data_IF_095217464683
#
_entry.id   IF_095217464683
#
_cell.length_a   1.000
_cell.length_b   1.000
_cell.length_c   1.000
_cell.angle_alpha   90.00
_cell.angle_beta   90.00
_cell.angle_gamma   90.00
#
_symmetry.space_group_name_H-M   'P 1'
#
loop_
_entity.id
_entity.type
_entity.pdbx_description
1 polymer ?
#
# COMPACT_ATOMS: atom_id res chain seq x y z
N UNK A 1 12.05 20.83 10.22
CA UNK A 1 11.52 20.50 9.52
C UNK A 1 12.48 19.30 8.55
N UNK A 2 12.14 17.39 8.83
CA UNK A 2 12.37 16.86 8.16
C UNK A 2 12.27 16.42 6.85
N UNK A 3 12.66 16.38 5.62
CA UNK A 3 12.61 15.78 4.69
C UNK A 3 13.03 14.56 3.98
N UNK A 4 12.36 13.37 3.96
CA UNK A 4 12.76 12.15 3.10
C UNK A 4 12.20 11.89 2.03
N UNK A 5 13.20 11.71 0.75
CA UNK A 5 12.57 11.71 -0.45
C UNK A 5 12.81 9.88 -0.85
N UNK A 6 11.90 9.27 -1.28
CA UNK A 6 12.30 7.73 -0.99
C UNK A 6 12.65 7.70 -2.57
N UNK A 7 13.38 6.64 -3.08
CA UNK A 7 13.58 5.63 -3.99
C UNK A 7 12.12 5.82 -5.22
N UNK A 8 11.20 5.31 -4.78
CA UNK A 8 10.37 5.66 -5.67
C UNK A 8 9.34 6.75 -6.03
N UNK A 9 10.11 7.64 -5.42
CA UNK A 9 9.93 9.44 -5.45
C UNK A 9 8.89 9.94 -4.48
N UNK A 10 8.32 9.23 -3.64
CA UNK A 10 7.93 9.16 -2.30
C UNK A 10 8.31 10.53 -1.56
N UNK A 11 7.96 11.23 -1.23
CA UNK A 11 8.10 12.18 -0.46
C UNK A 11 7.73 12.62 0.89
N UNK A 12 8.38 12.75 1.84
CA UNK A 12 7.47 12.37 3.52
C UNK A 12 8.15 14.16 4.19
N UNK A 13 7.58 14.71 4.63
CA UNK A 13 8.21 16.03 5.55
C UNK A 13 7.26 15.54 6.83
N UNK A 14 8.28 15.71 8.02
CA UNK A 14 7.96 15.52 9.44
C UNK A 14 8.30 17.07 9.92
N UNK A 15 7.10 17.62 10.46
CA UNK A 15 7.58 19.19 11.41
C UNK A 15 7.87 18.64 12.88
N UNK A 16 8.46 19.79 13.42
CA UNK A 16 8.23 19.63 15.09
C UNK A 16 9.50 18.46 15.82
N UNK A 17 10.76 17.64 14.81
CA UNK A 17 11.41 16.80 14.87
C UNK A 17 12.22 17.24 15.72
N UNK A 18 12.55 16.24 17.29
CA UNK A 18 13.03 17.30 18.26
C UNK A 18 14.57 16.72 18.14
N UNK A 19 15.45 17.68 18.48
CA UNK A 19 16.98 17.77 18.43
C UNK A 19 17.71 16.28 19.24
N UNK A 20 18.69 15.61 18.51
CA UNK A 20 19.05 14.80 19.47
C UNK A 20 17.99 13.29 19.50
N UNK A 21 17.67 12.84 18.06
CA UNK A 21 16.86 11.95 19.07
C UNK A 21 17.23 10.82 17.16
N UNK A 22 16.52 9.62 18.05
CA UNK A 22 16.62 8.75 16.27
C UNK A 22 15.24 8.37 15.81
N UNK A 23 14.74 7.95 14.24
CA UNK A 23 13.73 7.94 13.71
C UNK A 23 13.86 7.50 12.58
N UNK A 24 13.17 6.14 13.13
CA UNK A 24 12.75 5.03 12.05
C UNK A 24 11.76 5.32 11.18
N UNK A 25 12.09 5.75 9.82
CA UNK A 25 11.05 5.86 8.69
C UNK A 25 11.07 4.88 8.00
N UNK A 26 10.24 3.99 7.43
CA UNK A 26 9.69 3.40 6.45
C UNK A 26 9.29 3.94 5.36
N UNK A 27 9.71 3.66 4.10
CA UNK A 27 8.31 3.78 2.67
C UNK A 27 7.37 3.51 2.88
N UNK A 28 6.42 4.51 2.52
CA UNK A 28 4.67 4.26 2.64
C UNK A 28 4.32 3.83 1.50
N UNK A 29 3.60 2.30 1.52
CA UNK A 29 3.28 2.15 0.50
C UNK A 29 2.29 2.58 -0.05
N UNK A 30 2.33 2.55 -1.25
CA UNK A 30 1.66 3.42 -2.40
C UNK A 30 0.83 2.67 -3.67
N UNK A 31 -0.61 2.20 -3.29
CA UNK A 31 -1.51 1.23 -4.34
C UNK A 31 -1.63 2.22 -5.34
N UNK A 32 -1.87 1.79 -6.73
CA UNK A 32 -2.19 2.02 -8.10
C UNK A 32 -3.10 1.20 -8.11
N UNK A 33 -4.53 1.49 -8.21
CA UNK A 33 -5.68 0.80 -8.79
C UNK A 33 -5.60 0.53 -10.44
N UNK A 34 -5.46 -0.40 -11.21
CA UNK A 34 -4.76 -0.50 -12.69
C UNK A 34 -6.07 -0.88 -13.29
N UNK A 35 -6.67 -2.10 -13.43
CA UNK A 35 -8.22 -2.39 -14.11
C UNK A 35 -8.77 -3.46 -13.72
N UNK A 36 -10.22 -3.23 -13.94
CA UNK A 36 -10.78 -4.88 -14.11
C UNK A 36 -9.99 -5.71 -15.33
N UNK A 37 -10.20 -6.61 -15.38
CA UNK A 37 -9.43 -7.28 -16.55
C UNK A 37 -10.96 -8.36 -16.86
N UNK A 38 -10.70 -9.26 -17.52
CA UNK A 38 -11.73 -10.05 -18.90
C UNK A 38 -12.75 -10.98 -17.69
N UNK A 39 -11.79 -11.48 -16.98
CA UNK A 39 -12.52 -12.43 -16.09
C UNK A 39 -13.12 -11.76 -15.23
N UNK A 40 -13.17 -10.49 -14.65
CA UNK A 40 -13.57 -9.78 -13.90
C UNK A 40 -12.87 -9.56 -12.71
N UNK A 41 -12.07 -10.40 -12.27
CA UNK A 41 -11.05 -9.92 -11.28
C UNK A 41 -10.35 -8.51 -11.76
N UNK A 42 -10.14 -8.08 -10.20
CA UNK A 42 -9.94 -6.68 -10.73
C UNK A 42 -7.68 -6.59 -9.81
N UNK A 43 -6.70 -5.82 -10.87
CA UNK A 43 -5.79 -5.51 -10.57
C UNK A 43 -5.11 -4.31 -10.16
N UNK A 44 -4.24 -4.57 -8.86
CA UNK A 44 -3.64 -3.38 -8.86
C UNK A 44 -2.00 -3.77 -8.27
N UNK A 45 -1.01 -2.30 -8.54
CA UNK A 45 -0.19 -2.09 -7.94
C UNK A 45 0.40 -1.81 -6.83
N UNK A 46 0.96 -2.11 -5.87
CA UNK A 46 1.60 -2.23 -4.89
C UNK A 46 3.71 -1.32 -4.98
N UNK A 47 3.33 -0.50 -4.91
CA UNK A 47 5.09 -0.09 -4.85
C UNK A 47 5.60 0.35 -3.55
N UNK A 48 6.64 -0.23 -2.92
CA UNK A 48 6.99 0.34 -1.50
C UNK A 48 8.38 -0.34 -1.47
N UNK A 49 8.94 -0.39 -0.49
CA UNK A 49 10.20 -0.99 0.02
C UNK A 49 10.35 -2.47 -0.28
N UNK A 50 11.31 -3.34 -1.19
CA UNK A 50 12.22 -4.67 -1.39
C UNK A 50 12.41 -5.38 0.21
N UNK A 51 11.57 -6.10 0.19
CA UNK A 51 11.49 -7.09 1.40
C UNK A 51 11.05 -6.70 2.73
N UNK A 52 10.31 -5.63 2.39
CA UNK A 52 8.97 -5.16 3.73
C UNK A 52 7.66 -5.68 3.22
N UNK A 53 6.80 -6.10 4.19
CA UNK A 53 6.04 -7.38 4.63
C UNK A 53 4.66 -5.83 4.84
N UNK A 54 3.56 -6.40 3.88
CA UNK A 54 2.41 -5.38 3.82
C UNK A 54 1.23 -5.80 4.15
N UNK A 55 0.34 -5.77 5.08
CA UNK A 55 -0.74 -5.79 5.04
C UNK A 55 -2.14 -5.24 3.91
N UNK A 56 -2.65 -5.78 2.83
CA UNK A 56 -3.42 -4.94 2.04
C UNK A 56 -5.12 -5.59 2.78
N UNK A 57 -5.54 -4.25 2.97
CA UNK A 57 -6.97 -4.31 3.47
C UNK A 57 -7.60 -4.06 2.31
N UNK A 58 -9.47 -4.01 2.85
CA UNK A 58 -10.29 -4.30 1.68
C UNK A 58 -11.18 -4.03 2.72
N UNK A 59 -12.54 -2.90 2.34
CA UNK A 59 -13.76 -2.32 2.78
C UNK A 59 -14.39 -2.17 1.60
N UNK A 60 -16.17 -2.34 2.33
CA UNK A 60 -17.34 -1.96 1.62
C UNK A 60 -17.40 -0.53 1.61
N UNK A 61 -17.57 -0.25 2.89
CA UNK A 61 -18.09 1.20 3.09
C UNK A 61 -17.23 1.96 3.57
N UNK A 62 -15.84 2.08 3.32
CA UNK A 62 -14.27 2.99 3.88
C UNK A 62 -14.74 2.92 5.36
N UNK A 63 -15.44 2.34 6.30
CA UNK A 63 -15.55 2.74 7.51
C UNK A 63 -14.94 1.14 8.25
N UNK A 64 -15.25 0.07 8.23
CA UNK A 64 -14.56 -1.22 8.38
C UNK A 64 -13.67 -1.93 7.29
N UNK A 65 -12.58 -1.74 7.74
CA UNK A 65 -11.68 -2.35 6.66
C UNK A 65 -11.17 -3.61 7.35
N UNK A 66 -11.34 -4.82 6.26
CA UNK A 66 -10.70 -6.46 6.82
C UNK A 66 -9.14 -6.16 5.97
N UNK A 67 -8.65 -7.14 6.52
CA UNK A 67 -7.16 -7.79 6.26
C UNK A 67 -7.49 -8.75 5.27
N UNK A 68 -7.03 -8.31 3.50
CA UNK A 68 -7.29 -9.45 2.72
C UNK A 68 -6.05 -9.89 2.29
N UNK A 69 -4.66 -9.55 2.58
CA UNK A 69 -3.92 -10.54 2.68
C UNK A 69 -2.37 -9.86 2.68
N UNK A 70 -1.46 -10.75 3.62
CA UNK A 70 -0.70 -10.12 3.84
C UNK A 70 0.60 -11.05 2.59
N UNK A 71 1.30 -9.63 2.29
CA UNK A 71 2.83 -9.79 1.59
C UNK A 71 4.04 -9.34 1.57
N UNK A 72 5.17 -9.79 0.93
CA UNK A 72 6.38 -9.37 1.16
C UNK A 72 6.94 -8.80 -0.14
N UNK A 73 7.02 -7.61 -0.51
CA UNK A 73 7.25 -7.20 -1.40
C UNK A 73 8.65 -7.93 -1.99
N UNK A 74 8.63 -7.78 -3.07
CA UNK A 74 10.11 -8.50 -3.67
C UNK A 74 10.64 -7.78 -4.86
N UNK A 75 9.81 -7.01 -5.22
CA UNK A 75 10.56 -5.57 -6.00
C UNK A 75 9.74 -4.42 -6.10
N UNK A 76 10.30 -3.35 -6.26
CA UNK A 76 10.11 -1.95 -6.09
C UNK A 76 8.55 -2.12 -6.24
N UNK A 77 7.88 -2.42 -7.47
CA UNK A 77 6.45 -2.63 -7.84
C UNK A 77 5.79 -3.98 -7.64
N UNK A 78 4.81 -4.49 -7.44
CA UNK A 78 4.11 -5.54 -7.10
C UNK A 78 2.98 -5.44 -7.49
N UNK A 79 2.51 -6.38 -8.72
CA UNK A 79 1.35 -6.52 -9.12
C UNK A 79 0.76 -7.49 -7.93
N UNK A 80 -0.97 -7.48 -7.69
CA UNK A 80 -1.58 -7.97 -7.09
C UNK A 80 -2.93 -7.76 -8.03
N UNK A 81 -3.95 -9.27 -8.17
CA UNK A 81 -5.04 -9.57 -8.45
C UNK A 81 -6.13 -9.90 -7.48
N UNK A 82 -7.29 -9.19 -7.27
CA UNK A 82 -8.15 -9.72 -6.55
C UNK A 82 -9.20 -10.24 -7.38
N UNK A 83 -9.66 -11.63 -7.33
CA UNK A 83 -10.35 -12.51 -7.98
C UNK A 83 -11.79 -12.79 -7.46
N UNK A 84 -11.64 -11.93 -5.80
CA UNK A 84 -13.07 -12.04 -5.04
C UNK A 84 -13.67 -10.67 -5.46
N UNK A 85 -13.46 -9.66 -5.98
CA UNK A 85 -13.84 -8.39 -6.54
C UNK A 85 -15.02 -8.54 -7.43
N UNK A 86 -15.29 -9.64 -8.67
CA UNK A 86 -16.58 -10.21 -8.77
C UNK A 86 -17.65 -10.08 -8.37
N UNK A 87 -17.49 -11.17 -7.08
CA UNK A 87 -18.79 -11.32 -5.89
C UNK A 87 -19.32 -9.70 -5.48
N UNK A 88 -18.44 -8.70 -5.43
CA UNK A 88 -19.04 -7.45 -4.74
C UNK A 88 -18.86 -6.35 -5.30
N UNK A 89 -20.07 -5.58 -5.44
CA UNK A 89 -21.01 -4.14 -6.46
C UNK A 89 -19.48 -3.37 -5.53
N UNK A 90 -18.72 -3.10 -4.83
CA UNK A 90 -17.89 -2.58 -4.68
C UNK A 90 -16.78 -2.80 -4.09
N UNK A 91 -15.56 -2.21 -3.60
CA UNK A 91 -14.10 -2.80 -2.94
C UNK A 91 -13.30 -1.82 -2.75
N UNK A 92 -12.94 -1.21 -1.80
CA UNK A 92 -12.38 -0.26 -1.47
C UNK A 92 -10.57 -1.32 -1.10
N UNK A 93 -9.32 -0.52 -1.59
CA UNK A 93 -8.08 -1.28 -1.20
C UNK A 93 -7.17 -0.15 -0.51
N UNK A 94 -6.66 -0.52 0.71
CA UNK A 94 -5.16 -0.08 1.47
C UNK A 94 -4.56 -0.88 1.52
N UNK A 95 -3.36 -0.28 1.89
CA UNK A 95 -2.00 -0.81 2.22
C UNK A 95 -1.36 -0.45 3.46
N UNK A 96 -1.23 -1.21 4.14
CA UNK A 96 -0.42 -0.96 5.75
C UNK A 96 1.04 -1.37 5.38
N UNK A 97 1.68 -0.70 6.37
CA UNK A 97 2.88 -1.19 6.23
C UNK A 97 2.98 -2.18 7.62
N UNK A 98 3.80 -3.23 7.57
CA UNK A 98 3.42 -4.11 8.94
C UNK A 98 4.75 -4.21 10.00
#
# INVERSE_FOLDING_TARGET
>A
TVRIEWPSGTVQDFHDVPSKQFLTIMEPPRLNLLSQIPDGSFQLSLTGGVGFTYDLETSSDLAEWTRWITLTNISRTMTITDTAATNVAQRFYRAVAR
#
